data_IF_891874046665
#
_entry.id   IF_891874046665
#
_cell.length_a   1.000
_cell.length_b   1.000
_cell.length_c   1.000
_cell.angle_alpha   90.00
_cell.angle_beta   90.00
_cell.angle_gamma   90.00
#
_symmetry.space_group_name_H-M   'P 1'
#
loop_
_entity.id
_entity.type
_entity.pdbx_description
1 polymer ?
#
# COMPACT_ATOMS: atom_id res chain seq x y z
N UNK A 1 24.34 -25.19 -11.23
CA UNK A 1 22.96 -25.33 -10.26
C UNK A 1 22.66 -24.47 -11.00
N UNK A 2 21.49 -23.85 -11.89
CA UNK A 2 21.44 -22.73 -12.45
C UNK A 2 20.19 -23.47 -13.56
N UNK A 3 19.04 -23.89 -12.75
CA UNK A 3 17.75 -24.58 -14.01
C UNK A 3 16.73 -24.62 -13.76
N UNK A 4 16.04 -23.18 -12.50
CA UNK A 4 15.23 -22.57 -11.72
C UNK A 4 14.49 -21.19 -12.88
N UNK A 5 15.92 -20.72 -13.48
CA UNK A 5 15.16 -18.99 -13.78
C UNK A 5 15.39 -19.04 -16.05
N UNK A 6 15.51 -20.83 -16.47
CA UNK A 6 16.45 -20.04 -17.78
C UNK A 6 15.85 -20.20 -18.74
N UNK A 7 14.42 -21.22 -18.99
CA UNK A 7 13.59 -21.05 -19.98
C UNK A 7 12.30 -20.63 -19.29
N UNK A 8 12.20 -20.27 -18.22
CA UNK A 8 10.78 -19.31 -18.07
C UNK A 8 11.30 -17.65 -18.77
N UNK A 9 12.48 -17.45 -18.68
CA UNK A 9 13.75 -15.73 -19.21
C UNK A 9 12.45 -16.00 -20.53
N UNK A 10 13.05 -16.89 -21.10
CA UNK A 10 13.06 -16.80 -22.96
C UNK A 10 11.55 -16.51 -23.66
N UNK A 11 10.59 -16.90 -22.69
CA UNK A 11 9.31 -16.46 -23.76
C UNK A 11 8.49 -15.65 -23.03
N UNK A 12 8.67 -14.68 -21.66
CA UNK A 12 8.02 -13.54 -21.25
C UNK A 12 9.21 -12.22 -21.16
N UNK A 13 10.60 -12.44 -21.63
CA UNK A 13 11.82 -11.46 -21.44
C UNK A 13 11.15 -10.60 -22.89
N UNK A 14 10.69 -10.62 -24.05
CA UNK A 14 10.39 -10.03 -25.25
C UNK A 14 10.37 -8.42 -25.43
N UNK A 15 9.58 -7.90 -24.15
CA UNK A 15 8.45 -6.63 -24.45
C UNK A 15 8.52 -5.99 -22.84
N UNK A 16 9.08 -6.15 -21.67
CA UNK A 16 9.37 -5.47 -20.78
C UNK A 16 10.54 -4.67 -20.54
N UNK A 17 10.47 -3.75 -20.51
CA UNK A 17 11.43 -2.56 -19.58
C UNK A 17 11.67 -2.52 -18.43
N UNK A 18 13.04 -2.48 -17.94
CA UNK A 18 12.90 -2.48 -16.15
C UNK A 18 12.45 -1.51 -15.73
N UNK A 19 11.77 -0.18 -16.31
CA UNK A 19 10.93 0.39 -15.37
C UNK A 19 9.38 -0.45 -15.43
N UNK A 20 9.28 -0.86 -16.37
CA UNK A 20 7.58 -1.29 -16.90
C UNK A 20 7.59 -2.79 -15.49
N UNK A 21 8.79 -3.77 -15.66
CA UNK A 21 9.10 -4.30 -14.16
C UNK A 21 8.89 -4.10 -13.15
N UNK A 22 9.57 -3.01 -12.50
CA UNK A 22 9.77 -2.30 -11.31
C UNK A 22 7.89 -2.05 -11.02
N UNK A 23 7.59 -1.37 -11.85
CA UNK A 23 6.40 -0.94 -11.83
C UNK A 23 5.06 -1.83 -11.73
N UNK A 24 4.98 -3.69 -12.00
CA UNK A 24 4.59 -4.31 -11.92
C UNK A 24 4.87 -4.83 -10.74
N UNK A 25 5.82 -5.11 -10.04
CA UNK A 25 6.49 -5.56 -8.80
C UNK A 25 6.08 -4.59 -7.47
N UNK A 26 6.00 -3.39 -7.62
CA UNK A 26 5.26 -2.07 -7.05
C UNK A 26 3.69 -2.46 -6.76
N UNK A 27 3.32 -2.60 -7.72
CA UNK A 27 1.87 -2.74 -7.87
C UNK A 27 1.68 -3.92 -7.20
N UNK A 28 2.46 -5.01 -7.21
CA UNK A 28 1.73 -6.34 -6.46
C UNK A 28 1.96 -5.89 -4.59
N UNK A 29 3.39 -5.43 -4.69
CA UNK A 29 3.80 -5.35 -3.43
C UNK A 29 2.82 -4.43 -2.54
N UNK A 30 2.31 -3.47 -3.10
CA UNK A 30 1.49 -2.24 -2.92
C UNK A 30 0.04 -3.15 -2.65
N UNK A 31 -0.32 -3.96 -3.28
CA UNK A 31 -1.76 -4.93 -3.13
C UNK A 31 -1.46 -5.93 -1.72
N UNK A 32 -0.62 -6.46 -1.75
CA UNK A 32 -0.31 -7.62 -0.77
C UNK A 32 -0.06 -7.18 0.95
N UNK A 33 0.90 -5.83 0.64
CA UNK A 33 0.95 -4.66 1.51
C UNK A 33 -0.50 -3.97 2.16
N UNK A 34 -1.18 -3.68 1.28
CA UNK A 34 -2.41 -3.44 1.77
C UNK A 34 -3.60 -4.15 2.42
N UNK A 35 -3.33 -5.57 1.76
CA UNK A 35 -4.40 -6.68 2.39
C UNK A 35 -4.01 -6.88 3.55
N UNK A 36 -2.37 -7.37 4.22
CA UNK A 36 -2.17 -7.16 5.30
C UNK A 36 -2.65 -5.92 6.54
N UNK A 37 -2.48 -5.14 6.21
CA UNK A 37 -3.32 -3.59 6.98
C UNK A 37 -4.37 -3.77 7.22
N UNK A 38 -5.07 -4.02 6.09
CA UNK A 38 -7.43 -4.32 6.13
C UNK A 38 -7.27 -5.80 7.08
N UNK A 39 -6.46 -6.80 6.95
CA UNK A 39 -6.37 -7.75 7.97
C UNK A 39 -6.28 -7.68 9.32
N UNK A 40 -5.12 -6.91 9.60
CA UNK A 40 -4.92 -6.14 10.96
C UNK A 40 -5.76 -5.65 11.67
N UNK A 41 -6.34 -4.57 10.62
CA UNK A 41 -7.67 -3.52 11.39
C UNK A 41 -8.75 -4.62 11.88
N UNK A 42 -8.82 -5.35 10.72
CA UNK A 42 -10.66 -5.86 11.12
C UNK A 42 -9.96 -6.80 12.28
N UNK A 43 -8.79 -7.17 12.68
CA UNK A 43 -8.55 -7.84 13.49
C UNK A 43 -8.28 -7.35 15.18
N UNK A 44 -8.78 -5.99 14.96
CA UNK A 44 -8.67 -5.16 16.29
C UNK A 44 -9.97 -5.23 17.07
N UNK A 45 -10.01 -6.34 18.38
CA UNK A 45 -11.45 -6.31 18.85
C UNK A 45 -11.16 -5.15 20.38
N UNK A 46 -12.57 -5.01 20.35
CA UNK A 46 -12.65 -4.55 22.10
C UNK A 46 -11.99 -5.25 23.05
N UNK A 47 -11.33 -4.89 23.56
CA UNK A 47 -11.04 -5.67 25.32
C UNK A 47 -12.50 -5.52 26.75
N UNK A 48 -12.89 -6.04 26.57
CA UNK A 48 -13.93 -5.92 27.52
C UNK A 48 -13.68 -5.98 28.97
N UNK A 49 -13.98 -4.81 29.93
CA UNK A 49 -13.77 -4.31 31.03
C UNK A 49 -14.66 -5.37 31.93
N UNK A 50 -14.12 -5.53 32.98
CA UNK A 50 -14.73 -6.34 34.10
C UNK A 50 -15.46 -6.02 35.23
N UNK A 51 -15.25 -4.88 35.59
CA UNK A 51 -16.52 -4.13 36.22
C UNK A 51 -16.42 -2.35 35.39
N UNK A 52 -17.47 -1.82 36.19
CA UNK A 52 -17.92 -0.89 35.74
C UNK A 52 -16.51 0.46 36.15
N UNK A 53 -15.85 0.17 36.96
CA UNK A 53 -14.64 1.17 36.99
C UNK A 53 -13.42 0.88 36.20
N UNK A 54 -13.34 -0.45 35.96
CA UNK A 54 -12.77 -0.34 34.90
C UNK A 54 -13.34 -0.02 33.08
N UNK A 55 -14.51 -0.01 33.11
CA UNK A 55 -15.17 0.52 31.99
C UNK A 55 -14.99 1.82 31.70
N UNK A 56 -15.05 2.77 32.89
CA UNK A 56 -14.45 4.21 33.12
C UNK A 56 -12.84 4.12 32.99
N UNK A 57 -11.94 3.62 33.21
CA UNK A 57 -10.88 3.60 32.97
C UNK A 57 -10.21 3.82 31.49
N UNK A 58 -10.75 2.80 31.09
CA UNK A 58 -10.81 2.30 29.63
C UNK A 58 -11.28 3.20 28.69
N UNK A 59 -12.58 4.03 28.80
CA UNK A 59 -13.28 5.01 28.17
C UNK A 59 -12.60 6.47 28.41
N UNK A 60 -11.78 6.69 29.66
CA UNK A 60 -10.76 7.56 30.11
C UNK A 60 -9.66 7.41 29.47
N UNK A 61 -8.92 6.54 28.77
CA UNK A 61 -7.47 6.40 28.05
C UNK A 61 -7.69 6.50 26.63
N UNK A 62 -9.07 6.11 26.39
CA UNK A 62 -9.42 6.54 24.97
C UNK A 62 -9.55 7.39 24.64
N UNK A 63 -10.06 8.43 25.30
CA UNK A 63 -10.41 9.82 25.34
C UNK A 63 -8.85 10.62 25.28
N UNK A 64 -8.26 10.52 25.85
CA UNK A 64 -6.82 11.16 26.63
C UNK A 64 -5.72 11.47 25.35
N UNK A 65 -5.92 12.42 24.88
CA UNK A 65 -5.35 12.48 23.59
C UNK A 65 -3.45 11.86 23.46
N UNK A 66 -3.09 12.16 24.69
CA UNK A 66 -1.42 11.80 24.81
C UNK A 66 -0.95 10.32 24.78
N UNK A 67 -2.10 9.61 25.65
CA UNK A 67 -2.28 8.25 25.56
C UNK A 67 -3.03 7.61 24.94
N UNK A 68 -4.35 7.44 24.37
CA UNK A 68 -4.94 6.55 23.56
C UNK A 68 -4.41 5.95 22.66
N UNK A 69 -4.43 4.34 22.84
CA UNK A 69 -4.03 3.87 21.93
C UNK A 69 -4.82 3.64 20.36
N UNK A 70 -5.97 4.77 20.48
CA UNK A 70 -6.38 4.82 19.07
C UNK A 70 -6.03 5.99 17.88
N UNK A 71 -5.24 7.03 19.02
CA UNK A 71 -5.06 8.17 18.48
C UNK A 71 -3.02 7.69 18.45
N UNK A 72 -2.51 6.59 18.83
CA UNK A 72 -1.01 5.68 18.41
C UNK A 72 -1.09 4.87 17.26
N UNK A 73 -2.59 4.59 16.54
CA UNK A 73 -2.68 3.89 15.87
C UNK A 73 -3.49 4.89 14.67
N UNK A 74 -3.74 5.64 14.69
CA UNK A 74 -4.38 6.57 13.12
C UNK A 74 -2.94 7.30 12.77
N UNK A 75 -2.22 7.49 13.77
CA UNK A 75 -0.26 8.18 13.40
C UNK A 75 0.18 7.19 12.27
N UNK A 76 -0.12 5.92 13.09
CA UNK A 76 1.01 4.97 12.94
C UNK A 76 0.44 4.66 11.09
N UNK A 77 -0.81 4.93 10.90
CA UNK A 77 -1.88 4.70 9.80
C UNK A 77 -1.26 6.13 8.88
N UNK A 78 -1.40 6.97 9.51
CA UNK A 78 -0.92 8.15 8.72
C UNK A 78 0.15 8.40 8.13
N UNK A 79 1.36 7.73 8.45
CA UNK A 79 3.01 7.79 8.61
C UNK A 79 2.97 6.55 7.13
N UNK A 80 2.17 5.07 7.98
CA UNK A 80 2.51 4.28 6.51
C UNK A 80 2.06 4.14 5.61
N UNK A 81 0.48 5.02 5.30
CA UNK A 81 -0.29 5.53 4.18
C UNK A 81 0.48 6.35 3.22
N UNK A 82 1.35 6.99 3.71
CA UNK A 82 1.52 7.98 2.70
C UNK A 82 2.81 7.47 1.81
N UNK A 83 3.42 6.47 2.05
CA UNK A 83 4.35 5.30 1.06
C UNK A 83 4.19 4.66 0.31
N UNK A 84 3.04 5.70 -0.93
CA UNK A 84 2.58 4.72 -1.96
C UNK A 84 3.45 5.19 -2.97
N UNK A 85 3.95 4.98 -4.02
CA UNK A 85 4.83 5.55 -4.96
C UNK A 85 4.15 5.87 -6.09
N UNK A 86 3.97 7.31 -6.74
CA UNK A 86 3.05 7.83 -7.52
C UNK A 86 2.83 6.73 -8.59
N UNK A 87 1.41 6.85 -9.26
CA UNK A 87 1.24 5.90 -10.31
C UNK A 87 1.42 7.01 -11.35
N UNK A 88 1.68 8.27 -11.54
CA UNK A 88 1.76 9.52 -12.41
C UNK A 88 2.68 9.11 -13.86
N UNK A 89 3.95 8.92 -14.04
CA UNK A 89 4.61 8.95 -15.19
C UNK A 89 4.25 8.49 -16.43
N UNK A 90 3.57 7.57 -16.48
CA UNK A 90 3.17 6.71 -17.51
C UNK A 90 1.98 7.38 -18.09
N UNK A 91 1.72 7.67 -18.18
CA UNK A 91 0.17 8.35 -19.07
C UNK A 91 0.77 9.57 -20.08
N UNK A 92 1.66 10.09 -19.63
CA UNK A 92 2.08 11.46 -20.72
C UNK A 92 2.96 11.29 -21.82
N UNK A 93 2.99 10.38 -22.45
CA UNK A 93 3.77 9.99 -23.79
C UNK A 93 2.87 9.61 -24.89
N UNK A 94 1.73 9.12 -24.59
CA UNK A 94 0.81 8.60 -25.23
C UNK A 94 0.28 9.63 -26.01
N UNK A 95 -0.11 10.50 -25.98
CA UNK A 95 -0.73 11.68 -25.75
C UNK A 95 0.16 13.23 -26.78
N UNK A 96 1.52 12.49 -27.03
CA UNK A 96 2.11 13.60 -27.99
C UNK A 96 3.19 13.19 -29.40
N UNK A 97 2.36 12.13 -29.47
CA UNK A 97 2.74 11.09 -30.59
C UNK A 97 1.34 11.35 -32.03
N UNK A 98 0.52 12.37 -31.04
CA UNK A 98 -1.20 12.45 -32.20
C UNK A 98 -0.72 13.82 -32.99
N UNK A 99 -0.05 14.49 -32.51
CA UNK A 99 -0.08 16.29 -32.78
C UNK A 99 0.79 16.66 -34.17
N UNK A 100 1.90 15.67 -34.23
CA UNK A 100 3.00 16.29 -35.38
C UNK A 100 1.96 16.45 -36.78
N UNK A 101 1.10 15.77 -37.12
CA UNK A 101 0.63 15.34 -38.52
C UNK A 101 -0.16 16.13 -38.59
N UNK A 102 -0.84 17.13 -38.79
CA UNK A 102 -1.52 18.21 -39.62
C UNK A 102 -0.62 19.99 -39.66
N UNK A 103 0.46 19.69 -40.10
CA UNK A 103 0.03 21.28 -40.75
C UNK A 103 -0.23 21.63 -42.58
N UNK A 104 -1.18 22.48 -43.14
CA UNK A 104 -1.10 22.65 -44.54
C UNK A 104 0.75 22.67 -45.15
#
# INVERSE_FOLDING_TARGET
MDWVLSDTKQTAAQSTSPEALRARLAERYFADFSGAWLDFLNSLRWQRAATLSDAIDQLTLMADVRQSPLVALMNTLSVQGANRPDRGSHRRFAGQIGQAAVQP
#
